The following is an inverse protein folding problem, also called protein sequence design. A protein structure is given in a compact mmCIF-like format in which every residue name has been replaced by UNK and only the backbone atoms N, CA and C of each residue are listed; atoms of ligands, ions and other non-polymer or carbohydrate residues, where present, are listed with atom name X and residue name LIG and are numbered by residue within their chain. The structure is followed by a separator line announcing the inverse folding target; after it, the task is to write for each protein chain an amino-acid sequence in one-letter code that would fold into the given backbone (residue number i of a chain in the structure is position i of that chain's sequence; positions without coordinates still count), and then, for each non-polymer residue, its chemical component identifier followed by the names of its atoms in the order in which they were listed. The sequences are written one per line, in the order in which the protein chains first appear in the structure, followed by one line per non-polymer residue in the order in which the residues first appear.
data_IF_737612019394
#
_entry.id   IF_737612019394
#
_cell.length_a   1.000
_cell.length_b   1.000
_cell.length_c   1.000
_cell.angle_alpha   90.00
_cell.angle_beta   90.00
_cell.angle_gamma   90.00
#
_symmetry.space_group_name_H-M   'P 1'
#
loop_
_entity.id
_entity.type
_entity.pdbx_description
1 polymer ?
#
# COMPACT_ATOMS: atom_id res chain seq x y z
N UNK A 1 0.45 14.14 8.89
CA UNK A 1 -0.73 14.12 7.91
C UNK A 1 -1.48 14.39 6.68
N UNK A 2 -0.34 15.14 5.81
CA UNK A 2 -0.47 14.64 3.90
C UNK A 2 -0.57 13.31 3.82
N UNK A 3 0.81 12.78 3.79
CA UNK A 3 0.77 11.21 3.78
C UNK A 3 -0.40 10.40 4.24
N UNK A 4 -0.94 10.57 5.16
CA UNK A 4 -1.96 9.65 6.00
C UNK A 4 -2.99 9.99 5.22
N UNK A 5 -3.43 11.16 5.04
CA UNK A 5 -4.48 11.77 3.68
C UNK A 5 -4.79 11.17 2.41
N UNK A 6 -3.72 10.78 1.91
CA UNK A 6 -3.69 10.50 0.78
C UNK A 6 -4.09 8.51 0.79
N UNK A 7 -3.18 8.22 1.99
CA UNK A 7 -3.49 6.88 2.64
C UNK A 7 -5.20 6.50 2.87
N UNK A 8 -5.88 7.44 3.61
CA UNK A 8 -7.29 7.48 3.56
C UNK A 8 -7.68 6.98 2.25
N UNK A 9 -7.77 8.07 1.62
CA UNK A 9 -8.56 8.66 0.08
C UNK A 9 -8.18 7.05 -0.82
N UNK A 10 -6.53 6.89 -0.61
CA UNK A 10 -6.67 5.44 -1.50
C UNK A 10 -7.86 4.29 -0.67
N UNK A 11 -7.82 3.76 0.21
CA UNK A 11 -8.62 2.80 1.25
C UNK A 11 -9.58 3.39 0.83
N UNK A 12 -10.43 4.10 1.14
CA UNK A 12 -11.88 4.96 0.75
C UNK A 12 -12.21 4.38 -0.70
N UNK A 13 -11.40 4.85 -1.44
CA UNK A 13 -11.28 4.39 -3.12
C UNK A 13 -11.47 2.98 -3.61
N UNK A 14 -10.88 2.32 -2.71
CA UNK A 14 -10.50 0.25 -2.78
C UNK A 14 -12.05 0.23 -2.26
N UNK A 15 -12.59 0.79 -1.45
CA UNK A 15 -13.64 0.48 -1.07
C UNK A 15 -13.99 -1.28 -0.81
N UNK A 16 -12.77 -1.81 0.04
CA UNK A 16 -12.34 -3.47 0.60
C UNK A 16 -13.82 -3.32 1.77
N UNK A 17 -14.25 -4.90 1.58
CA UNK A 17 -15.14 -4.75 3.01
C UNK A 17 -13.82 -5.94 4.01
N UNK A 18 -14.60 -5.73 5.03
CA UNK A 18 -14.11 -6.36 6.54
C UNK A 18 -13.61 -8.04 5.98
N UNK A 19 -12.60 -8.57 5.82
CA UNK A 19 -11.87 -9.87 5.65
C UNK A 19 -11.42 -10.24 4.68
N UNK A 20 -11.81 -9.02 2.96
CA UNK A 20 -11.35 -9.39 2.10
C UNK A 20 -9.50 -8.98 2.28
N UNK A 21 -8.49 -9.88 1.20
CA UNK A 21 -7.27 -9.83 1.29
C UNK A 21 -7.00 -8.79 0.20
N UNK A 22 -5.97 -7.44 1.00
CA UNK A 22 -5.05 -6.96 0.33
C UNK A 22 -3.81 -6.83 0.03
N UNK A 23 -3.08 -6.67 -1.13
CA UNK A 23 -2.07 -6.52 -1.28
C UNK A 23 -1.34 -5.07 -1.24
N UNK A 24 -0.81 -4.84 -0.77
CA UNK A 24 -0.41 -3.25 -1.04
C UNK A 24 1.53 -3.75 -1.07
N UNK A 25 1.77 -2.75 -2.85
CA UNK A 25 2.87 -3.41 -3.17
C UNK A 25 3.52 -1.79 -2.75
N UNK A 26 4.79 -1.81 -2.14
CA UNK A 26 5.84 -0.98 -1.43
C UNK A 26 5.19 -0.21 -0.72
N UNK A 27 6.24 -0.33 0.44
CA UNK A 27 6.32 -0.60 1.80
C UNK A 27 6.94 1.11 2.12
N UNK A 28 6.87 2.11 1.22
CA UNK A 28 7.09 3.47 0.95
C UNK A 28 6.00 4.08 1.94
N UNK A 29 6.12 5.73 2.66
CA UNK A 29 5.19 6.47 3.18
C UNK A 29 3.89 6.12 2.63
N UNK A 30 3.77 6.10 1.64
CA UNK A 30 2.05 6.12 1.33
C UNK A 30 1.70 4.49 1.10
N UNK A 31 2.34 3.59 0.77
CA UNK A 31 2.12 2.18 1.19
C UNK A 31 1.95 2.12 3.08
N UNK A 32 2.71 3.02 3.50
CA UNK A 32 2.31 2.53 5.23
C UNK A 32 1.07 3.30 5.62
N UNK A 33 0.87 4.61 4.97
CA UNK A 33 -0.63 5.18 4.90
C UNK A 33 -1.74 4.29 4.76
N UNK A 34 -1.27 3.65 3.71
CA UNK A 34 -2.47 3.13 2.89
C UNK A 34 -3.05 1.82 3.84
N UNK A 35 -1.72 1.01 4.90
CA UNK A 35 -1.99 -0.12 5.94
C UNK A 35 -2.59 0.54 6.84
N UNK A 36 -2.64 1.53 7.46
CA UNK A 36 -2.75 2.18 8.40
C UNK A 36 -4.19 1.81 8.53
N UNK A 37 -4.92 2.63 7.56
CA UNK A 37 -6.25 2.54 6.84
C UNK A 37 -7.36 0.87 6.69
N UNK A 38 -6.38 0.31 6.04
CA UNK A 38 -6.48 -1.08 5.99
C UNK A 38 -7.14 -1.99 7.29
N UNK A 39 -5.78 -1.40 8.47
CA UNK A 39 -6.23 -1.88 9.63
C UNK A 39 -7.43 -1.75 10.33
N UNK A 40 -7.58 0.09 9.81
CA UNK A 40 -8.58 0.01 10.57
C UNK A 40 -10.33 -0.75 10.16
N UNK A 41 -10.10 -1.11 8.68
CA UNK A 41 -11.50 -1.30 8.16
C UNK A 41 -10.99 -2.72 8.36
N UNK A 42 -10.19 -3.30 9.16
CA UNK A 42 -10.22 -4.59 9.39
C UNK A 42 -10.02 -5.79 7.80
N UNK A 43 -9.31 -5.35 7.25
CA UNK A 43 -8.79 -6.19 6.62
C UNK A 43 -7.52 -6.95 6.37
N UNK A 44 -7.25 -8.27 5.72
CA UNK A 44 -6.23 -9.10 6.02
C UNK A 44 -5.43 -8.54 4.67
N UNK A 45 -4.05 -7.84 5.69
CA UNK A 45 -3.33 -6.96 4.76
C UNK A 45 -2.04 -8.17 4.31
N UNK A 46 -1.58 -8.21 2.85
CA UNK A 46 -0.07 -8.45 2.69
C UNK A 46 0.77 -7.16 2.28
N UNK A 47 1.58 -7.47 2.60
CA UNK A 47 2.59 -5.98 2.13
C UNK A 47 3.74 -6.68 0.97
N UNK A 48 4.10 -6.42 0.12
CA UNK A 48 5.20 -6.53 -0.87
C UNK A 48 6.09 -5.46 -0.88
N UNK A 49 7.22 -5.72 -1.07
CA UNK A 49 8.75 -4.73 -1.12
C UNK A 49 9.98 -5.21 -1.62
N UNK A 50 10.91 -4.63 -2.00
CA UNK A 50 12.34 -5.40 -2.19
C UNK A 50 13.33 -5.00 -0.85
N UNK A 51 12.79 -4.55 -0.03
CA UNK A 51 13.30 -3.79 1.26
C UNK A 51 12.92 -4.53 2.48
N UNK A 52 13.07 -5.22 2.91
CA UNK A 52 13.38 -6.30 4.05
C UNK A 52 13.19 -5.94 5.03
N UNK A 53 14.02 -4.57 5.51
CA UNK A 53 14.18 -3.88 7.02
C UNK A 53 12.50 -3.02 6.47
N UNK A 54 12.11 -2.59 5.38
CA UNK A 54 10.67 -1.60 5.46
C UNK A 54 9.43 -2.88 5.45
N UNK A 55 10.02 -4.16 5.57
CA UNK A 55 8.77 -4.96 5.95
C UNK A 55 8.43 -5.92 6.73
N UNK A 56 9.84 -5.72 7.75
CA UNK A 56 9.97 -6.30 8.84
C UNK A 56 9.68 -4.86 9.97
N UNK A 57 9.26 -3.72 9.28
CA UNK A 57 9.12 -2.69 9.91
C UNK A 57 7.31 -2.64 9.90
N UNK A 58 6.94 -2.85 8.93
CA UNK A 58 5.42 -3.30 9.02
C UNK A 58 4.89 -4.42 9.53
N UNK A 59 5.83 -5.46 9.83
CA UNK A 59 5.41 -6.93 10.06
C UNK A 59 5.66 -6.21 11.88
N UNK A 60 6.16 -5.97 12.20
CA UNK A 60 6.42 -5.29 13.96
C UNK A 60 6.06 -4.06 14.59
N UNK A 61 5.75 -2.71 13.74
CA UNK A 61 5.31 -1.73 14.01
C UNK A 61 3.95 -1.89 13.72
N UNK A 62 3.46 -2.19 12.31
CA UNK A 62 2.32 -1.50 11.61
C UNK A 62 1.27 -2.74 11.95
N UNK A 63 1.86 -3.84 12.41
CA UNK A 63 1.27 -5.65 12.60
C UNK A 63 0.41 -5.80 11.64
N UNK A 64 1.06 -5.80 10.17
CA UNK A 64 0.38 -6.55 8.67
C UNK A 64 0.54 -8.07 9.38
N UNK A 65 -0.67 -8.47 8.33
CA UNK A 65 -0.60 -10.21 8.58
C UNK A 65 0.41 -10.91 7.61
N UNK A 66 0.87 -10.80 6.63
CA UNK A 66 1.97 -11.28 5.79
C UNK A 66 2.97 -10.05 4.95
N UNK A 67 3.70 -10.77 4.61
CA UNK A 67 4.76 -9.71 3.79
C UNK A 67 5.31 -10.95 3.07
N UNK A 68 5.70 -10.24 2.05
CA UNK A 68 6.44 -10.94 1.02
C UNK A 68 7.83 -9.91 0.33
N UNK A 69 8.94 -11.05 0.01
CA UNK A 69 10.17 -10.21 -0.69
C UNK A 69 9.72 -10.33 -2.18
N UNK A 70 9.90 -8.74 -2.56
CA UNK A 70 9.84 -8.73 -3.83
C UNK A 70 11.05 -9.09 -4.83
N UNK A 71 11.50 -10.51 -4.96
CA UNK A 71 12.65 -10.45 -5.91
C UNK A 71 12.92 -10.83 -7.06
N UNK A 72 11.81 -10.65 -8.12
CA UNK A 72 11.35 -10.61 -9.61
C UNK A 72 11.84 -11.74 -10.27
N UNK A 73 11.81 -12.89 -9.56
CA UNK A 73 12.24 -14.21 -10.17
C UNK A 73 11.17 -15.24 -10.13
N UNK A 74 9.88 -14.25 -10.50
CA UNK A 74 9.09 -14.76 -10.89
C UNK A 74 7.94 -15.89 -10.25
N UNK A 75 8.61 -16.25 -8.98
CA UNK A 75 7.80 -17.06 -7.40
C UNK A 75 6.84 -15.81 -7.04
N UNK A 76 6.94 -14.19 -7.19
CA UNK A 76 5.91 -13.71 -6.83
C UNK A 76 4.72 -13.87 -6.36
N UNK A 77 3.89 -14.46 -7.42
CA UNK A 77 2.41 -15.12 -7.29
C UNK A 77 2.43 -16.26 -6.62
N UNK A 78 3.15 -17.64 -6.35
CA UNK A 78 3.40 -18.46 -5.63
C UNK A 78 3.35 -18.01 -3.77
N UNK A 79 4.07 -17.40 -3.90
CA UNK A 79 4.31 -16.76 -2.48
C UNK A 79 2.82 -16.18 -1.56
N UNK A 80 2.57 -15.27 -2.81
CA UNK A 80 1.18 -14.72 -2.68
C UNK A 80 0.29 -15.83 -2.15
N UNK A 81 -0.06 -16.51 -3.17
CA UNK A 81 -0.98 -17.62 -2.97
C UNK A 81 -0.77 -18.52 -1.40
N UNK A 82 0.60 -18.67 -1.11
CA UNK A 82 0.75 -19.54 0.14
C UNK A 82 0.27 -18.50 1.06
N UNK A 83 0.72 -17.24 0.95
CA UNK A 83 0.75 -16.41 2.72
C UNK A 83 -0.72 -16.28 2.53
N UNK A 84 -1.60 -15.87 1.72
CA UNK A 84 -2.80 -15.94 1.51
C UNK A 84 -3.77 -16.99 1.79
N UNK A 85 -3.37 -18.55 1.55
CA UNK A 85 -4.14 -19.54 1.70
C UNK A 85 -4.51 -20.42 0.73
N UNK A 86 -4.13 -19.97 -0.12
CA UNK A 86 -4.06 -20.63 -1.84
C UNK A 86 -4.64 -19.25 -2.89
N UNK A 87 -4.61 -18.33 -2.26
CA UNK A 87 -5.93 -17.47 -3.27
C UNK A 87 -4.96 -16.36 -3.70
N UNK A 88 -5.02 -15.67 -4.52
CA UNK A 88 -5.01 -13.70 -4.49
C UNK A 88 -5.34 -12.94 -4.07
N UNK A 89 -5.13 -12.02 -3.27
CA UNK A 89 -5.77 -10.88 -3.08
C UNK A 89 -6.62 -10.42 -4.08
N UNK A 90 -7.72 -9.96 -3.43
CA UNK A 90 -9.18 -9.36 -4.24
C UNK A 90 -8.71 -8.14 -4.42
N UNK A 91 -7.71 -7.33 -4.03
CA UNK A 91 -7.54 -6.09 -3.88
C UNK A 91 -5.82 -5.75 -3.96
N UNK A 92 -5.07 -5.19 -5.11
CA UNK A 92 -3.87 -5.20 -5.11
C UNK A 92 -3.45 -3.53 -5.37
N UNK A 93 -3.45 -2.72 -4.11
CA UNK A 93 -2.64 -1.02 -4.06
C UNK A 93 -1.32 -1.11 -4.19
N UNK A 94 -0.76 -0.51 -5.50
CA UNK A 94 -0.01 0.14 -6.13
C UNK A 94 0.92 1.28 -5.70
N UNK A 95 1.59 1.92 -4.73
CA UNK A 95 2.11 2.62 -3.97
C UNK A 95 3.75 3.38 -4.79
N UNK A 96 4.12 2.23 -5.57
CA UNK A 96 5.83 2.64 -5.91
C UNK A 96 6.11 3.57 -6.45
N UNK A 97 5.10 3.88 -7.50
CA UNK A 97 5.57 4.95 -8.29
C UNK A 97 6.65 4.12 -9.47
N UNK A 98 6.76 2.94 -9.66
CA UNK A 98 7.58 1.86 -10.40
C UNK A 98 7.27 1.73 -11.70
N UNK A 99 7.13 1.96 -12.69
CA UNK A 99 6.15 1.37 -14.29
C UNK A 99 6.25 -0.09 -14.31
N UNK A 100 7.73 -0.66 -13.74
CA UNK A 100 7.73 -1.57 -13.87
C UNK A 100 6.52 -2.76 -12.64
N UNK A 101 6.42 -2.15 -11.57
CA UNK A 101 6.24 -2.41 -10.71
C UNK A 101 3.84 -2.54 -11.11
N UNK A 102 3.92 -1.32 -11.71
CA UNK A 102 2.50 -0.71 -11.69
C UNK A 102 1.95 -1.78 -12.76
N UNK A 103 2.94 -2.00 -13.94
CA UNK A 103 2.74 -3.02 -15.19
C UNK A 103 2.40 -4.15 -14.52
N UNK A 104 2.87 -4.88 -13.68
CA UNK A 104 2.90 -6.14 -13.36
C UNK A 104 2.07 -6.51 -12.09
N UNK A 105 1.26 -5.03 -11.64
CA UNK A 105 0.27 -5.39 -10.42
C UNK A 105 -0.79 -6.36 -10.82
N UNK A 106 -1.23 -6.25 -11.98
CA UNK A 106 -2.82 -7.49 -12.48
C UNK A 106 -2.08 -8.69 -12.43
N UNK A 107 -0.55 -9.32 -12.32
CA UNK A 107 -0.70 -10.47 -12.00
C UNK A 107 -1.10 -11.13 -10.67
N UNK A 108 -1.08 -10.27 -9.62
CA UNK A 108 -0.97 -10.60 -8.12
C UNK A 108 -2.32 -10.36 -7.33
N UNK A 109 -3.94 -10.16 -8.42
CA UNK A 109 -4.80 -9.77 -8.29
C UNK A 109 -5.49 -10.82 -8.87
N UNK A 110 -6.80 -11.55 -7.68
CA UNK A 110 -7.55 -12.62 -7.98
C UNK A 110 -8.61 -12.16 -9.33
N UNK A 111 -9.44 -13.44 -9.64
CA UNK A 111 -10.72 -12.89 -10.31
C UNK A 111 -11.78 -12.11 -10.23
N UNK A 112 -11.81 -11.56 -10.86
CA UNK A 112 -12.71 -10.11 -10.52
C UNK A 112 -12.40 -8.60 -9.71
N UNK A 113 -11.04 -8.87 -9.26
CA UNK A 113 -10.72 -8.15 -8.11
C UNK A 113 -10.40 -6.99 -9.25
N UNK A 114 -10.00 -6.23 -7.82
CA UNK A 114 -8.95 -4.28 -8.73
C UNK A 114 -7.85 -4.16 -8.67
N UNK A 115 -7.25 -3.32 -9.25
CA UNK A 115 -5.71 -2.94 -9.03
C UNK A 115 -6.06 -1.37 -9.13
N UNK A 116 -5.42 -0.57 -7.97
CA UNK A 116 -5.49 0.49 -7.25
C UNK A 116 -4.08 1.37 -7.64
N UNK A 117 -3.93 2.24 -8.13
CA UNK A 117 -2.39 3.17 -8.39
C UNK A 117 -2.64 4.09 -7.44
N UNK A 118 -1.58 4.43 -5.90
CA UNK A 118 -1.55 5.46 -5.46
C UNK A 118 -0.13 5.94 -6.12
N UNK A 119 0.84 4.91 -6.33
CA UNK A 119 1.94 5.80 -6.77
C UNK A 119 1.59 6.24 -7.97
N UNK A 120 2.88 7.53 -8.45
CA UNK A 120 2.72 8.15 -9.81
C UNK A 120 4.07 7.62 -10.01
N UNK A 121 3.66 7.84 -11.97
CA UNK A 121 5.08 7.56 -12.56
C UNK A 121 4.61 8.74 -13.99
N UNK A 122 5.69 9.04 -14.90
CA UNK A 122 5.56 9.37 -16.05
C UNK A 122 5.34 9.44 -16.93
N UNK A 123 5.83 7.66 -16.74
CA UNK A 123 6.56 6.70 -17.56
C UNK A 123 4.87 5.89 -18.19
N UNK A 124 4.97 5.37 -19.26
CA UNK A 124 3.61 4.59 -19.90
C UNK A 124 3.70 3.28 -18.83
N UNK A 125 2.39 2.51 -18.77
CA UNK A 125 2.48 1.72 -18.28
C UNK A 125 2.20 0.50 -19.30
N UNK A 126 2.44 -0.59 -19.80
CA UNK A 126 2.27 -1.88 -20.71
C UNK A 126 1.67 -3.22 -19.99
N UNK A 127 0.69 -3.62 -20.44
CA UNK A 127 0.36 -4.46 -20.51
C UNK A 127 -1.00 -5.34 -21.74
N UNK A 128 -0.70 -6.30 -21.17
CA UNK A 128 -1.43 -7.19 -22.65
C UNK A 128 -2.77 -7.46 -22.06
N UNK A 129 -3.47 -6.96 -22.86
CA UNK A 129 -4.86 -7.19 -23.05
C UNK A 129 -5.97 -7.97 -22.19
N UNK A 130 -5.34 -9.68 -22.33
CA UNK A 130 -5.83 -10.54 -21.82
C UNK A 130 -5.95 -10.77 -20.19
N UNK A 131 -4.16 -9.49 -19.84
CA UNK A 131 -4.22 -9.80 -18.48
C UNK A 131 -5.58 -9.28 -17.56
N UNK A 132 -6.01 -8.29 -18.18
CA UNK A 132 -7.40 -7.50 -17.09
C UNK A 132 -8.51 -8.37 -18.12
N UNK A 133 -8.48 -8.22 -18.91
CA UNK A 133 -10.64 -9.09 -19.75
C UNK A 133 -10.59 -10.38 -19.19
N UNK A 134 -9.35 -11.58 -19.10
CA UNK A 134 -10.23 -12.62 -18.87
C UNK A 134 -10.38 -12.63 -17.28
N UNK A 135 -9.65 -12.63 -16.35
CA UNK A 135 -9.66 -11.93 -14.85
C UNK A 135 -10.84 -10.91 -14.58
N UNK A 136 -11.51 -10.34 -15.47
CA UNK A 136 -12.62 -9.03 -15.47
C UNK A 136 -12.05 -8.18 -14.55
N UNK A 137 -10.96 -7.77 -14.49
CA UNK A 137 -10.18 -6.72 -13.58
C UNK A 137 -10.90 -5.43 -13.49
N UNK A 138 -10.97 -4.51 -12.83
CA UNK A 138 -11.32 -3.04 -12.50
C UNK A 138 -10.35 -2.22 -12.46
N UNK A 139 -9.94 -1.41 -13.22
CA UNK A 139 -8.82 -0.33 -12.96
C UNK A 139 -9.08 0.73 -12.17
N UNK A 140 -8.23 1.38 -11.33
CA UNK A 140 -8.87 2.07 -10.60
C UNK A 140 -7.39 3.30 -10.22
N UNK A 141 -7.66 4.80 -10.43
CA UNK A 141 -6.38 5.46 -9.71
C UNK A 141 -7.19 6.68 -8.06
N UNK A 142 -5.89 6.61 -7.39
CA UNK A 142 -5.93 7.61 -6.50
C UNK A 142 -5.19 8.49 -6.30
N UNK A 143 -5.98 10.33 -6.19
CA UNK A 143 -4.87 11.15 -6.16
C UNK A 143 -5.52 11.87 -5.02
N UNK A 144 -4.31 12.67 -4.08
CA UNK A 144 -4.95 13.87 -2.77
C UNK A 144 -5.89 13.16 -2.26
N UNK A 145 -6.70 14.15 -1.17
CA UNK A 145 -7.69 13.64 -0.31
C UNK A 145 -8.42 14.54 -0.04
N UNK A 146 -9.81 14.48 0.55
CA UNK A 146 -10.98 15.38 0.21
C UNK A 146 -10.93 15.65 2.06
N UNK A 147 -11.14 16.96 2.31
CA UNK A 147 -11.51 17.75 3.65
C UNK A 147 -12.06 16.49 4.96
N UNK A 148 -12.75 15.56 4.57
CA UNK A 148 -13.38 14.76 5.13
C UNK A 148 -12.55 13.77 5.64
N UNK A 149 -10.92 13.11 4.90
CA UNK A 149 -10.41 12.34 5.31
C UNK A 149 -9.37 12.81 6.35
N UNK A 150 -9.23 14.23 6.32
CA UNK A 150 -8.16 15.26 7.20
C UNK A 150 -8.78 14.93 8.71
N UNK A 151 -10.18 15.68 8.71
CA UNK A 151 -11.30 15.52 9.86
C UNK A 151 -11.17 13.90 10.09
N UNK A 152 -11.39 12.69 9.62
CA UNK A 152 -11.17 11.18 10.23
C UNK A 152 -10.16 10.81 10.91
N UNK A 153 -8.69 11.48 9.75
CA UNK A 153 -7.84 11.37 10.44
C UNK A 153 -7.53 11.83 12.44
N UNK A 154 -7.83 13.10 12.03
CA UNK A 154 -8.00 13.65 13.52
C UNK A 154 -8.35 12.86 14.42
N UNK A 155 -9.39 12.48 14.12
CA UNK A 155 -10.38 11.74 15.41
C UNK A 155 -10.01 10.41 15.53
N UNK A 156 -8.93 9.80 14.67
CA UNK A 156 -8.41 8.16 14.79
C UNK A 156 -7.04 8.53 15.58
N UNK A 157 -6.51 9.92 14.95
CA UNK A 157 -5.10 10.15 16.36
C UNK A 157 -5.45 10.14 17.50
N UNK A 158 -6.43 11.06 17.92
CA UNK A 158 -6.78 11.78 19.24
C UNK A 158 -7.46 10.34 19.64
N UNK A 159 -8.55 9.45 19.22
CA UNK A 159 -8.93 8.17 20.09
C UNK A 159 -8.00 7.35 19.73
N UNK A 160 -6.63 7.75 19.49
CA UNK A 160 -5.11 6.26 19.43
C UNK A 160 -5.54 5.47 19.25
N UNK A 161 -6.35 5.30 17.60
CA UNK A 161 -6.33 4.24 16.70
C UNK A 161 -5.36 4.24 16.01
N UNK A 162 -4.71 5.32 15.65
CA UNK A 162 -3.47 5.31 14.55
C UNK A 162 -2.58 6.50 15.94
N UNK A 163 -1.68 5.21 15.76
CA UNK A 163 0.04 5.85 16.42
C UNK A 163 0.67 6.44 15.75
N UNK A 164 1.23 8.10 15.84
CA UNK A 164 2.01 8.23 14.49
C UNK A 164 3.67 8.34 14.83
N UNK A 165 4.02 8.35 15.99
CA UNK A 165 5.22 8.16 17.02
C UNK A 165 6.43 7.16 16.19
N UNK A 166 5.34 6.02 15.65
CA UNK A 166 6.54 5.32 15.27
C UNK A 166 7.27 5.47 13.34
N UNK A 167 6.34 6.73 13.04
CA UNK A 167 6.95 7.06 12.33
C UNK A 167 7.79 8.82 11.69
N UNK A 168 7.93 8.62 12.78
CA UNK A 168 8.92 9.69 13.30
C UNK A 168 10.23 9.27 13.54
N UNK A 169 11.20 9.38 12.50
CA UNK A 169 12.43 8.52 12.34
C UNK A 169 13.80 8.99 13.00
N UNK A 170 13.37 10.65 12.25
CA UNK A 170 14.64 11.71 12.95
C UNK A 170 13.61 12.76 13.00
N UNK A 171 14.75 13.85 14.48
CA UNK A 171 14.66 14.83 14.92
C UNK A 171 15.89 15.31 14.61
N UNK A 172 15.74 16.62 14.11
CA UNK A 172 16.50 17.89 14.19
C UNK A 172 16.02 19.30 14.75
N UNK A 173 16.80 19.81 15.59
CA UNK A 173 16.55 21.25 15.84
C UNK A 173 16.80 22.17 14.76
N UNK A 174 16.16 23.16 15.06
CA UNK A 174 15.85 24.44 13.74
C UNK A 174 16.75 24.72 13.64
N UNK A 175 18.14 24.87 14.41
CA UNK A 175 19.36 25.64 14.08
C UNK A 175 20.66 24.11 13.03
N UNK A 176 20.00 23.02 13.23
CA UNK A 176 20.84 21.79 13.22
C UNK A 176 20.42 21.14 11.41
N UNK A 177 18.73 21.76 11.42
CA UNK A 177 18.16 21.15 10.17
C UNK A 177 18.74 21.39 8.83
N UNK A 178 19.46 22.59 8.49
CA UNK A 178 20.43 22.64 7.20
C UNK A 178 21.53 21.30 7.13
N UNK A 179 22.21 21.04 7.94
CA UNK A 179 23.43 20.32 8.38
C UNK A 179 22.73 18.78 8.26
N UNK A 180 21.79 18.28 9.00
CA UNK A 180 21.32 17.00 9.29
C UNK A 180 20.02 16.91 8.12
N UNK A 181 19.92 17.60 7.66
CA UNK A 181 18.75 17.78 5.76
C UNK A 181 19.69 16.60 4.60
N UNK A 182 19.21 15.36 4.48
CA UNK A 182 20.46 14.38 3.99
C UNK A 182 20.18 15.03 2.39
N UNK A 183 21.37 15.11 2.07
CA UNK A 183 21.20 15.19 0.83
C UNK A 183 20.86 14.39 -0.69
#
# INVERSE_FOLDING_TARGET
METLAIGCNCVNRAASSPGDKVLVIGAGPIGMAAIEFLKVAKIEITVMDMNETRLQFCKEKLGVDHTVVFKNDGTEVDRLREVNGGELPITVIDATGSHVSMSNAFQYVSFTGQVLYVGITTQELSFKHVTIHRPELTIKASRNAVPADFKRIISLIEDGVIDTDPWLSHHASYDDFIGEFPN
#
